data_IF_458204454032
#
_entry.id   IF_458204454032
#
_cell.length_a   1.000
_cell.length_b   1.000
_cell.length_c   1.000
_cell.angle_alpha   90.00
_cell.angle_beta   90.00
_cell.angle_gamma   90.00
#
_symmetry.space_group_name_H-M   'P 1'
#
loop_
_entity.id
_entity.type
_entity.pdbx_description
1 polymer ?
#
# COMPACT_ATOMS: atom_id res chain seq x y z
N UNK A 1 -3.35 -4.86 -8.67
CA UNK A 1 -3.19 -3.77 -9.09
C UNK A 1 -5.01 -2.80 -9.75
N UNK A 2 -5.37 -2.10 -8.85
CA UNK A 2 -6.97 -1.52 -9.30
C UNK A 2 -6.66 -1.26 -10.90
N UNK A 3 -6.62 -1.60 -12.15
CA UNK A 3 -6.84 -1.30 -13.78
C UNK A 3 -8.20 -1.99 -14.38
N UNK A 4 -8.90 -1.00 -15.13
CA UNK A 4 -9.88 -1.52 -15.66
C UNK A 4 -11.04 -1.50 -15.28
N UNK A 5 -12.48 -1.93 -15.81
CA UNK A 5 -13.78 -1.89 -15.06
C UNK A 5 -13.97 -2.78 -14.03
N UNK A 6 -14.43 -1.89 -13.08
CA UNK A 6 -15.02 -2.07 -11.80
C UNK A 6 -16.31 -1.87 -11.79
N UNK A 7 -17.55 -3.15 -11.42
CA UNK A 7 -18.83 -2.91 -10.92
C UNK A 7 -19.19 -3.36 -9.68
N UNK A 8 -19.97 -2.51 -9.12
CA UNK A 8 -20.72 -2.90 -8.26
C UNK A 8 -22.55 -3.10 -8.27
N UNK A 9 -22.66 -4.28 -7.80
CA UNK A 9 -24.15 -4.84 -7.88
C UNK A 9 -24.80 -5.13 -6.74
N UNK A 10 -26.03 -4.46 -5.96
CA UNK A 10 -26.65 -4.62 -4.91
C UNK A 10 -27.13 -6.42 -4.96
N UNK A 11 -27.58 -6.30 -3.68
CA UNK A 11 -28.40 -7.57 -3.59
C UNK A 11 -29.48 -8.31 -4.25
N UNK A 12 -29.90 -7.03 -4.96
CA UNK A 12 -31.11 -7.60 -6.38
C UNK A 12 -30.62 -7.50 -7.52
N UNK A 13 -29.11 -7.98 -7.62
CA UNK A 13 -28.55 -7.83 -9.13
C UNK A 13 -29.00 -6.49 -9.60
N UNK A 14 -29.25 -5.42 -9.23
CA UNK A 14 -28.88 -3.81 -9.61
C UNK A 14 -27.35 -3.29 -9.65
N UNK A 15 -27.05 -3.02 -10.86
CA UNK A 15 -25.87 -2.21 -11.08
C UNK A 15 -25.82 -0.49 -10.64
N UNK A 16 -25.05 -0.97 -9.60
CA UNK A 16 -25.43 0.53 -8.43
C UNK A 16 -24.13 1.76 -9.36
N UNK A 17 -22.88 0.80 -9.27
CA UNK A 17 -21.89 2.22 -9.45
C UNK A 17 -20.77 1.14 -10.90
N UNK A 18 -20.46 1.46 -11.52
CA UNK A 18 -19.79 1.56 -12.54
C UNK A 18 -17.97 2.58 -12.24
N UNK A 19 -16.94 2.06 -12.59
CA UNK A 19 -16.07 2.94 -12.79
C UNK A 19 -14.71 2.33 -13.58
N UNK A 20 -14.51 3.31 -14.16
CA UNK A 20 -13.20 2.53 -15.52
C UNK A 20 -11.93 3.42 -14.67
N UNK A 21 -10.75 2.62 -14.34
CA UNK A 21 -9.11 2.64 -13.76
C UNK A 21 -8.23 2.98 -14.38
N UNK A 22 -8.12 3.94 -14.87
CA UNK A 22 -6.76 4.19 -15.45
C UNK A 22 -5.50 3.68 -14.89
N UNK A 23 -4.94 4.00 -13.77
CA UNK A 23 -4.27 3.95 -12.26
C UNK A 23 -5.05 3.58 -11.02
N UNK A 24 -4.53 2.95 -9.92
CA UNK A 24 -5.30 2.85 -8.53
C UNK A 24 -5.88 3.97 -7.89
N UNK A 25 -5.41 5.21 -8.37
CA UNK A 25 -6.21 6.28 -7.77
C UNK A 25 -7.18 7.26 -8.61
N UNK A 26 -6.69 6.87 -9.95
CA UNK A 26 -7.73 7.51 -11.49
C UNK A 26 -8.51 6.78 -11.53
N UNK A 27 -9.66 7.37 -11.52
CA UNK A 27 -10.99 6.41 -12.59
C UNK A 27 -12.10 7.54 -12.95
N UNK A 28 -12.43 7.04 -13.87
CA UNK A 28 -14.05 7.70 -14.89
C UNK A 28 -15.05 7.34 -13.90
N UNK A 29 -15.91 7.81 -13.49
CA UNK A 29 -16.83 7.30 -12.93
C UNK A 29 -18.14 7.20 -13.93
N UNK A 30 -19.06 5.83 -14.32
CA UNK A 30 -19.60 5.60 -15.36
C UNK A 30 -20.72 5.32 -14.80
N UNK A 31 -21.10 4.84 -13.59
CA UNK A 31 -22.77 4.83 -13.41
C UNK A 31 -22.71 5.11 -11.59
N UNK A 32 -23.52 5.90 -11.01
CA UNK A 32 -24.45 6.80 -11.47
C UNK A 32 -23.23 7.90 -12.86
N UNK A 33 -24.04 8.40 -13.43
CA UNK A 33 -23.78 9.19 -14.33
C UNK A 33 -24.10 10.23 -13.64
N UNK A 34 -22.51 11.38 -14.11
CA UNK A 34 -22.52 12.63 -13.52
C UNK A 34 -23.43 13.40 -14.17
N UNK A 35 -23.67 14.49 -13.35
CA UNK A 35 -25.41 15.19 -14.05
C UNK A 35 -24.77 16.33 -14.98
N UNK A 36 -25.01 16.04 -16.34
CA UNK A 36 -24.61 17.23 -17.35
C UNK A 36 -24.70 18.51 -17.21
N UNK A 37 -25.72 19.25 -16.30
CA UNK A 37 -25.80 20.15 -15.71
C UNK A 37 -24.45 20.86 -14.79
N UNK A 38 -23.70 22.06 -15.10
CA UNK A 38 -22.45 22.00 -14.84
C UNK A 38 -22.37 23.63 -14.68
N UNK A 39 -21.29 24.00 -14.11
CA UNK A 39 -20.72 23.87 -12.63
C UNK A 39 -20.66 24.22 -11.41
N UNK A 40 -20.83 24.05 -10.62
CA UNK A 40 -19.47 24.32 -9.41
C UNK A 40 -18.36 23.56 -9.72
N UNK A 41 -17.31 24.35 -10.65
CA UNK A 41 -15.99 23.86 -10.80
C UNK A 41 -15.35 23.13 -9.96
N UNK A 42 -15.37 23.70 -8.70
CA UNK A 42 -14.75 22.50 -7.45
C UNK A 42 -15.71 21.08 -7.32
N UNK A 43 -16.82 21.23 -7.85
CA UNK A 43 -17.22 19.55 -7.32
C UNK A 43 -17.10 18.93 -8.67
N UNK A 44 -16.49 19.32 -9.91
CA UNK A 44 -16.12 18.40 -10.77
C UNK A 44 -14.83 18.57 -10.77
N UNK A 45 -13.87 18.91 -10.02
CA UNK A 45 -12.44 18.89 -9.75
C UNK A 45 -12.29 17.63 -9.85
N UNK A 46 -11.16 16.78 -9.85
CA UNK A 46 -10.93 15.53 -9.24
C UNK A 46 -10.30 15.89 -8.12
N UNK A 47 -10.41 15.41 -6.74
CA UNK A 47 -10.13 15.88 -5.62
C UNK A 47 -8.41 15.73 -5.12
N UNK A 48 -8.17 14.72 -6.20
CA UNK A 48 -6.73 14.44 -6.22
C UNK A 48 -6.02 14.17 -7.76
N UNK A 49 -5.04 15.44 -7.72
CA UNK A 49 -4.42 15.02 -8.95
C UNK A 49 -2.95 14.56 -9.27
N UNK A 50 -2.49 13.24 -9.77
CA UNK A 50 -1.21 12.89 -9.60
C UNK A 50 0.02 13.87 -10.18
N UNK A 51 0.84 14.32 -9.58
CA UNK A 51 1.86 15.08 -9.46
C UNK A 51 3.12 14.81 -9.21
N UNK A 52 4.05 14.62 -9.71
CA UNK A 52 5.63 14.54 -8.86
C UNK A 52 5.80 16.27 -8.57
N UNK A 53 6.29 16.19 -7.14
CA UNK A 53 6.89 17.26 -6.44
C UNK A 53 8.33 16.93 -6.96
N UNK A 54 8.74 18.52 -6.24
CA UNK A 54 10.39 19.20 -7.47
C UNK A 54 11.62 17.93 -6.04
N UNK A 55 10.99 16.85 -5.51
CA UNK A 55 11.90 15.85 -5.33
C UNK A 55 11.90 14.35 -6.27
N UNK A 56 11.05 14.85 -7.17
CA UNK A 56 10.98 13.52 -8.27
C UNK A 56 10.01 12.27 -7.54
N UNK A 57 8.96 12.23 -6.74
CA UNK A 57 8.12 11.60 -6.47
C UNK A 57 6.67 11.81 -6.46
N UNK A 58 5.99 11.36 -6.06
CA UNK A 58 4.03 11.08 -6.53
C UNK A 58 3.74 11.68 -4.54
N UNK A 59 3.90 12.77 -4.57
CA UNK A 59 2.56 13.37 -3.01
C UNK A 59 1.60 12.86 -2.63
N UNK A 60 1.09 11.81 -1.86
CA UNK A 60 -0.05 10.94 -1.55
C UNK A 60 -0.96 12.30 -1.16
N UNK A 61 -2.18 11.88 -1.84
CA UNK A 61 -3.48 12.63 -1.00
C UNK A 61 -3.07 12.83 0.68
N UNK A 62 -3.62 14.32 0.57
CA UNK A 62 -3.58 14.53 2.36
C UNK A 62 -4.86 14.12 2.94
N UNK A 63 -4.83 13.24 3.84
CA UNK A 63 -5.55 12.61 4.64
C UNK A 63 -5.63 12.81 5.73
N UNK A 64 -6.86 13.35 6.31
CA UNK A 64 -7.00 14.03 7.41
C UNK A 64 -7.84 12.96 8.53
N UNK A 65 -8.33 12.81 9.90
CA UNK A 65 -9.11 11.86 10.23
C UNK A 65 -10.77 12.25 9.94
N UNK A 66 -11.12 13.51 9.57
CA UNK A 66 -12.58 13.81 9.12
C UNK A 66 -13.24 12.83 8.06
N UNK A 67 -11.85 12.50 7.12
CA UNK A 67 -12.30 11.81 5.90
C UNK A 67 -11.80 10.31 5.88
N UNK A 68 -11.40 10.39 7.01
CA UNK A 68 -11.10 8.33 7.12
C UNK A 68 -12.43 7.71 7.65
N UNK A 69 -12.61 7.11 6.88
CA UNK A 69 -14.27 6.25 7.14
C UNK A 69 -13.58 4.77 8.14
N UNK A 70 -12.80 3.95 7.56
CA UNK A 70 -12.30 3.04 8.56
C UNK A 70 -11.01 2.96 8.29
N UNK A 71 -9.75 2.43 9.39
CA UNK A 71 -8.78 2.53 8.97
C UNK A 71 -7.79 0.92 9.68
N UNK A 72 -7.29 0.32 9.00
CA UNK A 72 -6.79 -0.62 9.63
C UNK A 72 -5.27 -1.05 9.09
N UNK A 73 -4.13 -1.17 10.55
CA UNK A 73 -3.16 -1.30 9.89
C UNK A 73 -2.75 -2.95 9.95
N UNK A 74 -1.93 -3.19 9.12
CA UNK A 74 -1.33 -4.33 8.71
C UNK A 74 0.10 -4.66 8.16
N UNK A 75 0.47 -5.67 8.41
CA UNK A 75 1.79 -6.30 7.81
C UNK A 75 1.57 -7.54 7.13
N UNK A 76 2.87 -7.00 5.94
CA UNK A 76 3.11 -7.91 4.76
C UNK A 76 4.20 -8.26 4.85
N UNK A 77 4.28 -9.81 4.17
CA UNK A 77 5.66 -10.29 3.45
C UNK A 77 5.83 -9.97 1.95
N UNK A 78 6.82 -9.61 1.87
CA UNK A 78 7.13 -9.81 0.43
C UNK A 78 8.20 -10.60 0.24
N UNK A 79 8.25 -11.54 -0.41
CA UNK A 79 8.88 -12.66 -1.07
C UNK A 79 9.58 -12.47 -2.08
N UNK A 80 10.76 -13.22 -2.42
CA UNK A 80 11.25 -12.99 -4.05
C UNK A 80 10.07 -13.28 -4.90
N UNK A 81 9.48 -14.51 -4.89
CA UNK A 81 9.08 -15.05 -5.75
C UNK A 81 8.03 -13.60 -5.91
N UNK A 82 7.93 -13.94 -7.65
CA UNK A 82 7.09 -12.28 -8.31
C UNK A 82 7.63 -11.22 -8.02
N UNK A 83 8.66 -10.76 -7.26
CA UNK A 83 9.07 -9.68 -7.08
C UNK A 83 10.27 -9.55 -7.35
N UNK A 84 10.60 -9.57 -8.60
CA UNK A 84 11.79 -9.74 -9.65
C UNK A 84 12.90 -8.50 -9.26
N UNK A 85 11.78 -7.79 -9.43
CA UNK A 85 12.64 -6.19 -9.73
C UNK A 85 13.32 -5.95 -8.22
N UNK A 86 12.56 -5.94 -6.74
CA UNK A 86 12.89 -5.77 -5.70
C UNK A 86 14.47 -6.53 -5.42
N UNK A 87 14.46 -8.09 -6.00
CA UNK A 87 15.36 -8.95 -5.04
C UNK A 87 16.21 -9.51 -6.40
N UNK A 88 15.87 -9.00 -7.52
CA UNK A 88 17.61 -9.43 -8.45
C UNK A 88 18.69 -8.62 -7.97
N UNK A 89 19.84 -9.72 -7.52
CA UNK A 89 20.68 -9.43 -7.28
C UNK A 89 20.98 -8.54 -5.78
N UNK A 90 19.91 -8.64 -4.99
CA UNK A 90 19.47 -7.86 -3.85
C UNK A 90 19.52 -6.42 -3.91
N UNK A 91 18.82 -6.01 -5.33
CA UNK A 91 19.04 -4.12 -5.52
C UNK A 91 18.62 -3.60 -4.51
N UNK A 92 17.26 -3.79 -3.61
CA UNK A 92 16.80 -3.04 -3.12
C UNK A 92 17.44 -3.28 -1.57
N UNK A 93 17.68 -4.27 -1.76
CA UNK A 93 18.20 -4.57 -0.04
C UNK A 93 19.45 -3.54 -0.08
N UNK A 94 20.64 -4.07 -1.13
CA UNK A 94 21.94 -3.08 -1.16
C UNK A 94 21.70 -1.71 -1.70
N UNK A 95 20.57 -1.04 -2.07
CA UNK A 95 20.22 0.05 -1.95
C UNK A 95 20.24 0.96 -0.49
N UNK A 96 18.76 0.29 0.32
CA UNK A 96 18.44 0.89 1.76
C UNK A 96 19.86 0.49 2.58
N UNK A 97 20.75 -0.49 2.48
CA UNK A 97 22.18 -1.08 3.15
C UNK A 97 23.02 0.50 3.22
N UNK A 98 23.41 0.67 1.36
CA UNK A 98 24.13 1.75 1.30
C UNK A 98 23.47 3.19 1.63
N UNK A 99 22.47 3.35 2.30
CA UNK A 99 21.70 4.85 2.55
C UNK A 99 21.68 4.85 4.28
N UNK A 100 21.63 3.42 4.95
CA UNK A 100 21.59 3.48 6.38
C UNK A 100 22.89 3.14 6.62
N UNK A 101 24.20 3.15 5.84
CA UNK A 101 25.59 2.73 6.68
C UNK A 101 25.78 3.82 6.38
N UNK A 102 25.87 4.73 5.33
CA UNK A 102 26.25 6.00 5.08
C UNK A 102 25.35 7.18 6.10
N UNK A 103 24.21 6.85 6.61
CA UNK A 103 23.93 7.92 7.54
C UNK A 103 23.01 9.02 6.68
N UNK A 104 22.79 7.91 5.92
CA UNK A 104 21.55 9.48 4.78
C UNK A 104 20.06 8.85 5.33
N UNK A 105 19.91 7.87 5.41
CA UNK A 105 18.36 7.44 6.40
C UNK A 105 18.82 7.40 7.73
N UNK A 106 18.13 7.13 8.73
CA UNK A 106 17.79 6.63 10.02
C UNK A 106 16.59 5.29 9.86
N UNK A 107 18.11 3.94 10.63
CA UNK A 107 17.13 3.07 10.57
C UNK A 107 16.95 2.73 12.28
N UNK A 108 16.01 2.23 12.57
CA UNK A 108 15.26 1.26 13.82
C UNK A 108 15.44 0.32 14.31
N UNK A 109 15.72 -0.08 15.72
CA UNK A 109 15.68 -1.32 16.01
C UNK A 109 14.32 -2.16 16.12
N UNK A 110 14.67 -3.02 16.14
CA UNK A 110 13.24 -4.48 15.88
C UNK A 110 12.60 -4.71 16.93
N UNK A 111 13.47 -3.85 17.99
CA UNK A 111 12.47 -4.36 19.29
C UNK A 111 11.43 -4.30 19.22
N UNK A 112 10.48 -3.05 18.65
CA UNK A 112 9.08 -2.36 18.16
C UNK A 112 9.47 -2.65 16.89
N UNK A 113 8.17 -1.93 16.22
CA UNK A 113 7.87 -2.07 15.13
C UNK A 113 7.04 0.14 15.04
N UNK A 114 7.47 0.49 15.86
CA UNK A 114 6.95 2.00 16.07
C UNK A 114 7.68 3.00 15.97
N UNK A 115 9.29 2.63 14.98
CA UNK A 115 10.60 3.60 14.97
C UNK A 115 11.14 4.56 15.89
N UNK A 116 11.39 4.03 17.10
CA UNK A 116 11.37 4.57 18.68
C UNK A 116 12.60 4.70 18.83
N UNK A 117 13.39 3.35 18.52
CA UNK A 117 15.02 3.56 18.52
C UNK A 117 15.79 3.73 17.79
N UNK A 118 16.33 4.56 17.29
CA UNK A 118 17.39 4.65 15.84
C UNK A 118 18.67 3.67 16.16
N UNK A 119 19.20 3.13 15.11
CA UNK A 119 20.41 2.33 15.26
C UNK A 119 21.53 3.26 14.81
N UNK A 120 22.82 3.12 15.01
CA UNK A 120 24.03 3.54 14.57
C UNK A 120 24.50 2.50 13.62
N UNK A 121 25.31 2.86 12.71
CA UNK A 121 25.99 2.13 11.61
C UNK A 121 26.71 0.81 11.84
N UNK A 122 27.25 1.08 12.91
CA UNK A 122 27.95 -0.15 13.99
C UNK A 122 27.48 -1.13 14.18
N UNK A 123 26.10 -0.90 14.69
CA UNK A 123 25.02 -1.61 15.43
C UNK A 123 24.40 -2.66 14.17
N UNK A 124 24.35 -2.37 13.27
CA UNK A 124 23.84 -2.90 11.61
C UNK A 124 24.73 -4.09 11.72
N UNK A 125 23.79 -5.30 12.26
CA UNK A 125 24.67 -6.65 11.75
C UNK A 125 23.97 -7.38 10.41
N UNK A 126 24.69 -7.11 9.50
CA UNK A 126 24.21 -7.85 7.88
C UNK A 126 24.73 -9.03 8.27
N UNK A 127 24.53 -10.03 8.48
CA UNK A 127 24.76 -11.60 8.46
C UNK A 127 23.63 -12.41 7.84
N UNK A 128 23.95 -13.45 6.63
CA UNK A 128 23.30 -14.07 6.16
C UNK A 128 22.65 -13.50 4.69
N UNK A 129 21.66 -14.22 4.49
CA UNK A 129 21.06 -14.21 3.05
C UNK A 129 20.19 -13.21 3.20
N UNK A 130 19.07 -12.25 2.42
CA UNK A 130 18.14 -11.78 1.75
C UNK A 130 17.09 -12.96 1.78
N UNK A 131 16.05 -12.90 2.75
CA UNK A 131 14.72 -14.15 2.41
C UNK A 131 13.72 -13.48 1.96
N UNK A 132 13.37 -11.72 2.36
CA UNK A 132 12.32 -10.83 1.83
C UNK A 132 12.03 -9.64 2.77
N UNK A 133 10.86 -8.85 2.90
CA UNK A 133 10.80 -7.60 3.47
C UNK A 133 9.26 -7.99 4.06
N UNK A 134 9.17 -7.50 5.44
CA UNK A 134 8.32 -6.98 5.96
C UNK A 134 7.85 -5.40 5.58
N UNK A 135 6.23 -5.03 5.47
CA UNK A 135 6.19 -4.41 5.09
C UNK A 135 5.12 -4.10 6.26
N UNK A 136 5.19 -2.38 6.67
CA UNK A 136 3.99 -2.22 7.31
C UNK A 136 3.43 -1.25 6.68
N UNK A 137 1.94 -1.44 6.89
CA UNK A 137 1.20 -0.34 6.04
C UNK A 137 0.35 0.05 7.02
N UNK A 138 -0.57 1.22 6.36
CA UNK A 138 -2.37 1.85 7.27
C UNK A 138 -2.92 1.41 6.11
N UNK A 139 -4.10 0.45 5.68
CA UNK A 139 -5.35 0.15 4.89
C UNK A 139 -6.50 1.42 5.03
N UNK A 140 -6.71 2.20 4.52
CA UNK A 140 -7.90 2.79 4.63
C UNK A 140 -9.01 3.36 3.25
N UNK A 141 -10.27 3.97 4.31
CA UNK A 141 -10.74 4.41 2.60
C UNK A 141 -11.01 5.72 3.39
N UNK A 142 -10.82 6.40 1.97
CA UNK A 142 -10.94 7.94 1.85
C UNK A 142 -12.13 7.86 1.31
N UNK A 143 -13.41 8.99 2.27
CA UNK A 143 -14.39 9.39 1.99
C UNK A 143 -14.60 10.21 0.76
N UNK A 144 -13.19 11.43 0.63
CA UNK A 144 -13.81 12.36 -0.05
C UNK A 144 -13.32 11.85 -1.82
N UNK A 145 -12.40 10.79 -1.81
CA UNK A 145 -11.85 10.33 -2.97
C UNK A 145 -12.78 9.03 -3.16
N UNK A 146 -13.29 8.80 -2.73
CA UNK A 146 -14.53 7.68 -2.57
C UNK A 146 -13.67 6.06 -2.81
N UNK A 147 -12.32 6.18 -2.47
CA UNK A 147 -11.42 5.37 -2.13
C UNK A 147 -10.80 4.30 -1.24
N UNK A 148 -9.94 2.96 -1.36
CA UNK A 148 -9.47 2.72 -0.56
C UNK A 148 -7.89 2.78 -1.04
N UNK A 149 -7.06 3.25 -0.01
CA UNK A 149 -5.48 3.13 -0.45
C UNK A 149 -4.98 2.90 0.80
N UNK A 150 -3.83 1.93 0.19
CA UNK A 150 -3.01 1.50 0.94
C UNK A 150 -1.49 1.84 1.35
N UNK A 151 -1.35 2.69 2.53
CA UNK A 151 0.21 3.67 2.47
C UNK A 151 1.29 2.65 3.14
N UNK A 152 2.31 2.77 2.90
CA UNK A 152 3.33 2.34 3.42
C UNK A 152 3.98 3.08 4.84
N UNK A 153 4.35 2.81 5.55
CA UNK A 153 4.88 3.02 6.71
C UNK A 153 6.60 2.79 6.91
N UNK A 154 6.44 1.57 6.63
CA UNK A 154 8.04 0.77 7.14
C UNK A 154 8.46 -0.19 6.58
N UNK A 155 9.52 -0.16 6.03
CA UNK A 155 9.74 -1.79 5.54
C UNK A 155 11.04 -2.16 6.74
N UNK A 156 11.01 -3.64 6.70
CA UNK A 156 12.13 -4.24 7.52
C UNK A 156 12.60 -5.71 6.57
N UNK A 157 14.03 -5.10 6.17
CA UNK A 157 13.95 -6.41 5.80
C UNK A 157 14.47 -7.69 6.47
N UNK A 158 14.34 -8.96 6.09
CA UNK A 158 14.79 -10.28 6.93
C UNK A 158 16.15 -10.59 6.47
N UNK A 159 16.75 -11.49 7.38
CA UNK A 159 17.90 -12.34 6.92
C UNK A 159 17.79 -13.57 7.17
N UNK A 160 18.33 -14.63 6.51
CA UNK A 160 18.18 -16.06 6.70
C UNK A 160 19.65 -16.36 7.25
N UNK A 161 20.06 -16.65 8.35
CA UNK A 161 21.32 -17.33 8.30
C UNK A 161 21.58 -18.64 8.06
N UNK A 162 22.83 -19.22 8.08
CA UNK A 162 23.19 -20.71 7.62
C UNK A 162 22.58 -21.51 8.42
N UNK A 163 22.00 -21.27 9.76
CA UNK A 163 21.09 -22.49 10.11
C UNK A 163 19.81 -22.52 10.21
N UNK A 164 19.24 -21.43 9.41
CA UNK A 164 17.80 -21.33 8.64
C UNK A 164 16.88 -20.54 9.90
N UNK A 165 17.79 -19.49 10.98
CA UNK A 165 16.67 -19.01 11.92
C UNK A 165 16.76 -17.81 10.52
N UNK A 166 15.64 -16.85 10.98
CA UNK A 166 15.05 -15.65 10.25
C UNK A 166 15.15 -14.83 11.55
N UNK A 167 16.11 -13.40 10.67
CA UNK A 167 15.98 -12.26 11.57
C UNK A 167 15.72 -11.45 11.15
N UNK A 168 14.86 -10.21 11.70
CA UNK A 168 14.64 -8.89 11.01
C UNK A 168 16.04 -8.17 11.54
N UNK A 169 16.41 -7.27 10.17
CA UNK A 169 17.44 -6.38 10.65
C UNK A 169 17.37 -5.21 11.20
N UNK A 170 16.42 -4.60 10.52
CA UNK A 170 15.84 -3.41 11.17
C UNK A 170 15.07 -2.91 10.55
N UNK A 171 13.90 -1.28 11.05
CA UNK A 171 13.13 -1.11 10.64
C UNK A 171 13.64 0.13 9.91
N UNK A 172 12.66 0.87 8.58
CA UNK A 172 13.21 1.74 7.72
C UNK A 172 11.83 2.15 7.69
N UNK A 173 11.80 4.00 8.07
CA UNK A 173 10.54 4.90 8.31
C UNK A 173 10.18 4.90 6.26
N UNK A 174 9.17 4.94 5.98
CA UNK A 174 9.41 4.18 4.33
C UNK A 174 9.56 6.27 3.57
N UNK A 175 8.72 6.99 4.20
CA UNK A 175 8.47 8.30 3.73
C UNK A 175 10.03 8.77 4.14
N UNK A 176 11.05 8.67 4.65
CA UNK A 176 12.66 9.02 4.58
C UNK A 176 13.02 8.51 2.93
N UNK A 177 12.42 7.31 2.60
CA UNK A 177 13.45 6.25 1.54
C UNK A 177 12.78 7.05 0.20
N UNK A 178 12.04 8.05 0.21
CA UNK A 178 11.16 8.19 -1.09
C UNK A 178 11.92 9.50 -1.99
N UNK A 179 12.26 10.05 -1.41
CA UNK A 179 13.40 10.84 -2.03
C UNK A 179 14.36 10.58 -2.95
N UNK A 180 15.01 9.36 -2.55
CA UNK A 180 16.18 8.52 -2.40
C UNK A 180 15.71 7.64 -4.34
N UNK A 181 14.79 6.64 -3.77
CA UNK A 181 14.01 5.84 -4.54
C UNK A 181 13.20 6.57 -5.53
N UNK A 182 13.23 7.90 -5.43
CA UNK A 182 12.66 8.92 -6.91
C UNK A 182 13.71 8.95 -7.87
N UNK A 183 15.05 8.94 -7.20
CA UNK A 183 16.09 8.87 -7.92
C UNK A 183 16.78 7.82 -8.86
N UNK A 184 16.32 6.55 -8.11
CA UNK A 184 16.42 5.23 -8.40
C UNK A 184 15.54 5.05 -10.26
N UNK A 185 16.04 4.99 -11.15
CA UNK A 185 15.48 5.22 -12.85
C UNK A 185 15.19 3.02 -12.57
N UNK A 186 14.11 3.21 -12.94
CA UNK A 186 13.94 1.18 -13.77
C UNK A 186 13.76 1.45 -15.09
N UNK A 187 14.26 0.25 -15.43
CA UNK A 187 14.41 0.09 -16.88
C UNK A 187 13.55 -1.02 -17.64
N UNK A 188 13.00 -1.50 -16.85
CA UNK A 188 12.84 -3.26 -16.80
C UNK A 188 11.46 -2.92 -18.18
N UNK A 189 11.22 -3.77 -19.39
CA UNK A 189 10.34 -3.28 -20.26
C UNK A 189 9.01 -4.13 -19.48
N UNK A 190 9.36 -5.15 -18.56
CA UNK A 190 7.94 -5.84 -18.11
C UNK A 190 6.67 -4.93 -17.28
N UNK A 191 7.95 -3.80 -16.96
CA UNK A 191 6.95 -2.55 -16.27
C UNK A 191 6.11 -2.09 -16.92
N UNK A 192 4.81 -1.62 -16.07
CA UNK A 192 4.12 -0.01 -17.03
C UNK A 192 4.66 1.31 -17.23
N UNK A 193 4.10 1.79 -18.54
CA UNK A 193 4.76 3.24 -18.85
C UNK A 193 4.59 3.95 -17.91
N UNK A 194 3.80 4.19 -16.69
CA UNK A 194 3.81 4.97 -15.82
C UNK A 194 4.61 4.33 -14.83
N UNK A 195 5.42 3.52 -14.46
CA UNK A 195 6.39 3.16 -13.20
C UNK A 195 7.85 3.16 -13.82
N UNK A 196 8.32 5.28 -13.82
CA UNK A 196 9.82 5.11 -13.93
C UNK A 196 10.68 5.16 -12.63
N UNK A 197 10.28 4.99 -11.88
CA UNK A 197 11.32 5.21 -10.56
C UNK A 197 11.09 3.84 -9.48
N UNK A 198 12.04 3.82 -8.43
CA UNK A 198 11.53 2.83 -7.38
C UNK A 198 11.01 3.53 -6.70
N UNK A 199 10.43 4.50 -6.39
CA UNK A 199 9.35 5.36 -5.44
C UNK A 199 7.92 4.75 -6.60
N UNK A 200 7.73 5.09 -7.81
CA UNK A 200 6.97 4.47 -8.31
C UNK A 200 6.39 3.16 -8.36
N UNK A 201 7.19 2.31 -8.21
CA UNK A 201 7.08 1.24 -7.73
C UNK A 201 5.85 1.03 -6.59
N UNK A 202 6.50 1.42 -5.36
CA UNK A 202 6.16 1.18 -4.41
C UNK A 202 4.54 2.17 -4.16
N UNK A 203 4.54 3.61 -4.87
CA UNK A 203 3.42 4.24 -4.91
C UNK A 203 2.01 3.28 -5.86
N UNK A 204 2.43 3.07 -6.80
CA UNK A 204 1.17 2.32 -7.46
C UNK A 204 1.22 0.57 -7.20
N UNK A 205 2.25 0.60 -6.11
CA UNK A 205 2.08 -0.65 -5.32
C UNK A 205 2.19 -2.12 -6.30
N UNK A 206 3.06 -1.89 -6.91
CA UNK A 206 3.69 -2.94 -8.25
C UNK A 206 4.41 -3.81 -7.69
N UNK A 207 4.33 -4.84 -5.99
CA UNK A 207 4.78 -5.97 -5.80
C UNK A 207 3.96 -6.62 -5.07
N UNK A 208 4.13 -8.08 -5.34
CA UNK A 208 3.68 -9.44 -4.04
C UNK A 208 3.76 -9.10 -2.61
N UNK A 209 2.72 -9.30 -2.15
CA UNK A 209 2.54 -9.01 -0.83
C UNK A 209 1.77 -10.02 -0.38
N UNK A 210 2.06 -10.64 0.79
CA UNK A 210 1.04 -11.68 1.78
C UNK A 210 0.88 -10.86 2.93
N UNK A 211 -0.70 -10.97 3.71
CA UNK A 211 -0.57 -10.53 4.92
C UNK A 211 -0.55 -11.21 6.00
N UNK A 212 0.67 -11.10 6.78
CA UNK A 212 0.97 -11.97 8.14
C UNK A 212 0.45 -11.00 9.51
N UNK A 213 -0.41 -10.33 9.86
CA UNK A 213 -0.28 -9.37 10.76
C UNK A 213 -1.72 -8.73 9.98
N UNK A 214 -2.69 -8.43 10.93
CA UNK A 214 -3.60 -7.33 11.17
C UNK A 214 -3.74 -6.57 12.50
N UNK A 215 -3.75 -5.61 12.76
CA UNK A 215 -4.12 -5.26 14.14
C UNK A 215 -5.24 -5.57 14.93
N UNK A 216 -4.57 -6.36 16.09
CA UNK A 216 -6.05 -7.00 16.79
C UNK A 216 -5.59 -6.66 18.19
N UNK A 217 -6.30 -7.04 19.29
CA UNK A 217 -6.01 -6.77 20.27
C UNK A 217 -4.75 -7.57 20.96
N UNK A 218 -4.76 -8.37 20.55
CA UNK A 218 -3.82 -9.40 21.13
C UNK A 218 -2.44 -9.23 20.25
N UNK A 219 -2.23 -7.83 19.68
CA UNK A 219 -1.15 -7.94 18.42
C UNK A 219 -0.95 -9.06 17.92
N UNK A 220 -1.26 -10.09 17.56
CA UNK A 220 -0.99 -11.97 17.47
C UNK A 220 -0.56 -11.46 15.76
N UNK A 221 0.40 -12.52 15.42
CA UNK A 221 0.74 -12.65 13.53
C UNK A 221 -0.96 -13.82 13.68
N UNK A 222 -0.75 -13.89 12.08
CA UNK A 222 -1.58 -15.00 11.54
C UNK A 222 -1.34 -16.60 12.30
N UNK A 223 0.05 -16.53 12.23
CA UNK A 223 0.73 -17.87 12.29
C UNK A 223 0.80 -18.17 13.79
N UNK A 224 -0.11 -17.36 14.85
CA UNK A 224 -0.09 -17.60 16.05
C UNK A 224 -1.51 -18.20 16.45
N UNK A 225 -2.80 -17.89 15.31
CA UNK A 225 -4.08 -18.18 15.71
C UNK A 225 -4.63 -19.19 14.76
N UNK A 226 -4.30 -18.67 13.18
CA UNK A 226 -4.88 -19.28 12.35
C UNK A 226 -4.09 -20.89 12.21
N UNK A 227 -4.87 -22.00 11.94
CA UNK A 227 -4.05 -22.94 10.89
C UNK A 227 -3.54 -23.37 9.86
N UNK A 228 -4.50 -22.65 9.20
CA UNK A 228 -4.40 -21.96 7.59
C UNK A 228 -4.19 -20.26 7.51
N UNK A 229 -2.72 -20.00 7.48
CA UNK A 229 -2.36 -18.92 7.13
C UNK A 229 -2.89 -18.39 6.25
N UNK A 230 -2.67 -18.43 5.11
CA UNK A 230 -2.98 -18.37 3.44
C UNK A 230 -4.74 -17.97 3.60
N UNK A 231 -5.17 -18.93 3.54
CA UNK A 231 -6.88 -18.59 3.97
C UNK A 231 -7.18 -17.42 4.72
N UNK A 232 -6.28 -17.34 5.74
CA UNK A 232 -6.70 -16.18 6.69
C UNK A 232 -6.13 -15.04 6.55
N UNK A 233 -5.07 -15.17 5.63
CA UNK A 233 -4.55 -13.69 4.85
C UNK A 233 -5.59 -13.45 3.71
N UNK A 234 -5.88 -13.96 3.22
CA UNK A 234 -7.45 -13.70 1.72
C UNK A 234 -8.48 -13.31 2.35
N UNK A 235 -8.84 -14.03 3.81
CA UNK A 235 -9.69 -13.58 4.28
C UNK A 235 -9.88 -12.06 5.14
N UNK A 236 -8.87 -11.92 5.73
CA UNK A 236 -8.21 -10.01 5.62
C UNK A 236 -8.23 -9.38 4.39
N UNK A 237 -7.78 -9.32 3.16
CA UNK A 237 -7.72 -9.15 2.02
C UNK A 237 -8.90 -8.68 1.00
N UNK A 238 -9.85 -10.08 1.34
CA UNK A 238 -11.16 -9.96 1.34
C UNK A 238 -11.95 -8.80 1.95
N UNK A 239 -12.15 -8.78 3.31
CA UNK A 239 -12.54 -7.76 4.39
C UNK A 239 -12.27 -6.41 4.00
N UNK A 240 -11.09 -6.28 3.38
CA UNK A 240 -10.63 -4.76 3.13
C UNK A 240 -11.53 -3.81 2.00
N UNK A 241 -11.68 -5.27 0.67
CA UNK A 241 -12.20 -4.90 -0.43
C UNK A 241 -13.91 -5.15 -0.16
N UNK A 242 -14.32 -5.75 0.49
CA UNK A 242 -16.12 -5.63 0.80
C UNK A 242 -16.06 -4.18 1.73
N UNK A 243 -15.22 -3.93 2.34
CA UNK A 243 -15.45 -2.30 3.10
C UNK A 243 -15.68 -1.24 2.44
N UNK A 244 -14.78 -1.99 0.99
CA UNK A 244 -15.17 -0.46 0.28
C UNK A 244 -16.60 -0.78 -0.39
N UNK A 245 -16.62 -1.61 -0.97
CA UNK A 245 -18.11 -2.47 -1.71
C UNK A 245 -19.15 -1.68 -1.02
N UNK A 246 -19.44 -2.34 0.18
CA UNK A 246 -20.35 -1.57 1.37
C UNK A 246 -20.51 -0.27 1.62
N UNK A 247 -19.51 0.67 1.20
CA UNK A 247 -19.84 1.91 1.32
C UNK A 247 -19.95 2.36 -0.03
N UNK A 248 -19.62 2.12 -1.09
CA UNK A 248 -19.94 2.06 -2.26
C UNK A 248 -21.70 1.74 -2.58
N UNK A 249 -22.01 0.81 -1.55
CA UNK A 249 -23.39 0.34 -1.66
C UNK A 249 -24.35 1.56 -0.80
N UNK A 250 -23.32 1.72 0.19
CA UNK A 250 -24.32 3.04 1.17
C UNK A 250 -24.64 4.62 0.58
N UNK A 251 -23.27 4.63 -0.03
CA UNK A 251 -23.65 6.48 -1.03
C UNK A 251 -24.70 6.08 -1.84
N UNK A 252 -24.07 4.92 -2.75
CA UNK A 252 -25.12 5.59 -3.69
C UNK A 252 -26.60 4.29 -3.89
N UNK A 253 -26.59 3.25 -3.16
CA UNK A 253 -27.80 2.91 -2.79
C UNK A 253 -28.88 3.51 -1.86
N UNK A 254 -28.78 4.66 -1.71
CA UNK A 254 -29.69 5.38 -0.76
C UNK A 254 -31.03 6.21 -1.03
N UNK A 255 -31.08 6.05 -2.77
CA UNK A 255 -32.21 6.53 -3.37
C UNK A 255 -33.02 5.89 -3.47
N UNK A 256 -34.17 5.22 -3.11
CA UNK A 256 -34.95 4.22 -2.84
C UNK A 256 -36.16 4.37 -1.63
N UNK A 257 -36.11 5.65 -0.99
CA UNK A 257 -37.42 5.87 -0.26
C UNK A 257 -38.62 6.46 -1.47
N UNK A 258 -38.87 5.29 -2.31
CA UNK A 258 -40.16 6.21 -2.47
C UNK A 258 -40.76 6.57 -1.73
N UNK A 259 -40.94 8.14 -1.71
CA UNK A 259 -42.12 9.52 -1.08
C UNK A 259 -43.29 8.24 -1.76
N UNK A 260 -44.27 8.27 -0.48
CA UNK A 260 -45.71 7.84 -0.53
C UNK A 260 -46.65 8.66 -1.48
#
# INVERSE_FOLDING_TARGET
>A
MRTGTWMVWDAEDNLIVQREFSDPFTYKQIIPEAPEDDPVELLNTPVYEIKYNDEGYIEPFHVTKEILVWAKRIWRYAEPENNDILFKYDYFFQFINKLALSEAIIVYSTVDDEFQTPLAPDEINISGTLKGFIIKEDAFFDRDRQLNETRILGICPLLVNDTGDTTKLYWVYFPELREFMAKEKLSDASLPEYIKTLDDLFFYRHFSATIIKESNVYDRFISEYAEDEYKEAERIEVSIIEAEHDFWLQLNGSCGEKSN
#
